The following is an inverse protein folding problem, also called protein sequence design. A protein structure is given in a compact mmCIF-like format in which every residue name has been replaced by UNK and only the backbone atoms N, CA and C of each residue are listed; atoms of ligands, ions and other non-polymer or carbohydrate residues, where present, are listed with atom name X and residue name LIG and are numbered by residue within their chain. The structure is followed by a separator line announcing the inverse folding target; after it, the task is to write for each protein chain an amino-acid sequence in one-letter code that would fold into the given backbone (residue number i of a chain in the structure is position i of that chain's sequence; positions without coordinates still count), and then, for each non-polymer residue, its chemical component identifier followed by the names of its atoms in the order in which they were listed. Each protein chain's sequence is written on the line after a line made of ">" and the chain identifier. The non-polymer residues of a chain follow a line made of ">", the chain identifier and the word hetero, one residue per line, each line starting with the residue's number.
data_IF_390510391854
#
_entry.id   IF_390510391854
#
_cell.length_a   1.000
_cell.length_b   1.000
_cell.length_c   1.000
_cell.angle_alpha   90.00
_cell.angle_beta   90.00
_cell.angle_gamma   90.00
#
_symmetry.space_group_name_H-M   'P 1'
#
loop_
_entity.id
_entity.type
_entity.pdbx_description
1 polymer ?
#
# COMPACT_ATOMS: atom_id res chain seq x y z
N UNK A 1 10.06 1.89 -0.93
CA UNK A 1 8.92 2.14 -1.53
C UNK A 1 8.99 4.03 -1.56
N UNK A 2 8.80 4.75 -2.28
CA UNK A 2 8.67 6.15 -2.51
C UNK A 2 7.07 5.98 -2.51
N UNK A 3 6.72 7.34 -1.81
CA UNK A 3 5.04 7.52 -1.83
C UNK A 3 3.94 7.32 -3.28
N UNK A 4 5.02 7.71 -4.60
CA UNK A 4 4.39 7.47 -5.87
C UNK A 4 3.96 5.95 -6.32
N UNK A 5 5.01 5.50 -5.58
CA UNK A 5 5.58 3.97 -6.18
C UNK A 5 4.31 3.13 -5.05
N UNK A 6 3.98 3.39 -3.71
CA UNK A 6 2.71 3.19 -3.40
C UNK A 6 1.31 3.47 -4.27
N UNK A 7 1.15 4.58 -4.43
CA UNK A 7 0.13 4.81 -5.18
C UNK A 7 -0.12 4.13 -6.48
N UNK A 8 0.94 4.02 -7.32
CA UNK A 8 1.19 3.12 -8.42
C UNK A 8 0.33 1.69 -8.26
N UNK A 9 1.42 0.87 -6.70
CA UNK A 9 0.69 -0.53 -6.70
C UNK A 9 -0.37 -0.45 -6.14
N UNK A 10 -1.17 0.62 -5.25
CA UNK A 10 -2.35 0.47 -4.67
C UNK A 10 -3.45 0.55 -6.18
N UNK A 11 -3.22 1.66 -6.75
CA UNK A 11 -3.78 1.42 -8.10
C UNK A 11 -3.84 0.25 -8.94
N UNK A 12 -2.45 -0.74 -9.44
CA UNK A 12 -2.32 -1.38 -10.03
C UNK A 12 -3.29 -2.70 -9.20
N UNK A 13 -3.39 -2.89 -8.01
CA UNK A 13 -4.27 -4.03 -7.28
C UNK A 13 -5.65 -3.31 -7.06
N UNK A 14 -6.02 -2.16 -6.74
CA UNK A 14 -7.02 -1.95 -6.02
C UNK A 14 -8.25 -1.11 -6.82
N UNK A 15 -7.18 -0.57 -8.21
CA UNK A 15 -8.10 0.41 -9.24
C UNK A 15 -8.91 1.46 -8.71
N UNK A 16 -9.60 1.79 -9.01
CA UNK A 16 -10.76 3.04 -8.52
C UNK A 16 -11.22 3.00 -7.43
N UNK A 17 -10.92 1.96 -6.82
CA UNK A 17 -11.33 1.75 -4.95
C UNK A 17 -10.17 1.78 -4.26
N UNK A 18 -8.53 1.96 -4.37
CA UNK A 18 -7.62 2.52 -4.04
C UNK A 18 -7.51 3.19 -2.83
N UNK A 19 -8.10 4.88 -3.15
CA UNK A 19 -8.09 5.81 -2.50
C UNK A 19 -9.45 5.98 -1.17
N UNK A 20 -10.42 5.27 -2.04
CA UNK A 20 -11.43 4.80 -0.31
C UNK A 20 -10.39 3.56 0.32
N UNK A 21 -10.04 2.74 -0.34
CA UNK A 21 -9.19 1.92 0.63
C UNK A 21 -8.45 2.05 1.37
N UNK A 22 -7.61 3.25 1.22
CA UNK A 22 -6.68 3.81 1.90
C UNK A 22 -6.95 4.60 3.32
N UNK A 23 -8.30 4.97 2.89
CA UNK A 23 -9.09 6.04 3.78
C UNK A 23 -10.06 4.88 4.68
N UNK A 24 -10.04 3.73 4.67
CA UNK A 24 -11.39 3.40 5.28
C UNK A 24 -10.81 1.74 5.82
N UNK A 25 -9.88 1.56 5.17
CA UNK A 25 -9.41 -0.09 5.43
C UNK A 25 -8.24 0.23 6.79
N UNK A 26 -8.75 0.09 8.00
CA UNK A 26 -7.83 -0.26 9.43
C UNK A 26 -6.60 -0.96 9.27
N UNK A 27 -5.78 -0.95 9.65
CA UNK A 27 -4.76 -1.67 9.80
C UNK A 27 -4.26 -1.84 11.03
N UNK A 28 -4.31 -3.14 11.73
CA UNK A 28 -4.00 -3.74 12.72
C UNK A 28 -2.57 -3.35 12.96
N UNK A 29 -1.70 -4.37 12.15
CA UNK A 29 -0.30 -4.39 12.42
C UNK A 29 0.19 -2.29 12.20
N UNK A 30 -0.87 -1.76 12.36
CA UNK A 30 0.18 -0.44 12.07
C UNK A 30 -0.53 0.40 13.45
N UNK A 31 -0.98 -0.17 14.57
CA UNK A 31 -1.82 0.54 15.44
C UNK A 31 -3.21 0.99 15.30
N UNK A 32 -4.38 -0.05 14.29
CA UNK A 32 -5.78 0.37 14.34
C UNK A 32 -5.81 1.87 13.34
N UNK A 33 -4.19 2.18 12.69
CA UNK A 33 -4.88 3.20 11.78
C UNK A 33 -5.48 2.83 10.21
N UNK A 34 -5.48 3.91 9.63
CA UNK A 34 -6.03 3.70 7.91
C UNK A 34 -4.62 4.04 7.51
N UNK A 35 -4.42 3.44 6.23
CA UNK A 35 -3.30 3.51 5.37
C UNK A 35 -2.61 5.55 5.06
N UNK A 36 -3.60 6.76 5.12
CA UNK A 36 -3.36 7.73 4.86
C UNK A 36 -3.16 8.34 6.25
N UNK A 37 -3.87 8.00 7.51
CA UNK A 37 -3.41 7.92 9.17
C UNK A 37 -1.88 7.91 9.52
N UNK A 38 -1.62 6.64 8.63
CA UNK A 38 -0.30 6.06 9.19
C UNK A 38 0.70 6.74 8.42
N UNK A 39 0.53 6.70 7.40
CA UNK A 39 1.29 7.80 6.06
C UNK A 39 1.63 9.25 6.83
N UNK A 40 0.46 10.02 7.12
CA UNK A 40 0.55 11.32 7.84
C UNK A 40 1.35 11.38 9.22
N UNK A 41 1.30 10.53 9.84
CA UNK A 41 1.89 9.99 11.21
C UNK A 41 3.64 10.12 10.59
N UNK A 42 4.18 10.00 9.53
CA UNK A 42 5.47 9.37 9.21
C UNK A 42 5.84 8.21 8.97
N UNK A 43 4.57 7.03 8.83
CA UNK A 43 5.23 5.70 9.03
C UNK A 43 5.39 5.40 7.22
N UNK A 44 6.99 4.99 7.12
CA UNK A 44 7.31 4.43 5.58
C UNK A 44 5.72 3.88 4.76
N UNK A 45 5.93 4.41 3.66
CA UNK A 45 4.74 3.64 2.21
C UNK A 45 5.45 2.05 2.16
N UNK A 46 6.51 1.92 2.30
CA UNK A 46 7.16 0.21 2.39
C UNK A 46 6.02 -0.56 3.63
N UNK A 47 5.97 -0.12 5.00
CA UNK A 47 5.69 -0.45 5.87
C UNK A 47 4.11 -0.61 5.63
N UNK A 48 3.56 0.50 5.17
CA UNK A 48 2.00 0.36 4.90
C UNK A 48 1.75 -0.33 3.98
N UNK A 49 2.43 -0.61 2.82
CA UNK A 49 2.02 -1.47 1.53
C UNK A 49 2.18 -2.46 2.16
N UNK A 50 3.11 -3.40 2.91
CA UNK A 50 3.10 -4.59 3.54
C UNK A 50 2.15 -4.78 4.37
N UNK A 51 1.34 -4.14 5.60
CA UNK A 51 0.10 -4.49 6.15
C UNK A 51 -0.48 -4.87 5.86
N UNK A 52 -0.89 -3.57 4.16
CA UNK A 52 -2.20 -3.70 3.28
C UNK A 52 -2.25 -5.31 2.77
N UNK A 53 -0.79 -5.83 2.10
CA UNK A 53 -0.82 -7.29 1.92
C UNK A 53 -1.24 -8.32 2.62
N UNK A 54 -0.87 -7.69 3.89
CA UNK A 54 -0.94 -8.60 5.21
C UNK A 54 -2.78 -8.80 5.11
N UNK A 55 -3.09 -7.63 5.21
CA UNK A 55 -4.65 -7.74 5.79
C UNK A 55 -5.45 -8.71 4.93
N UNK A 56 -4.51 -7.96 3.37
CA UNK A 56 -5.78 -8.35 2.27
C UNK A 56 -5.74 -9.84 1.77
N UNK A 57 -4.61 -10.30 2.27
CA UNK A 57 -4.07 -11.97 2.19
C UNK A 57 -3.46 -11.89 0.78
N UNK A 58 -2.50 -10.93 0.03
CA UNK A 58 -2.13 -10.70 -1.02
C UNK A 58 -1.13 -11.55 -1.46
N UNK A 59 -1.21 -11.82 -2.75
CA UNK A 59 0.22 -13.19 -2.90
C UNK A 59 1.67 -12.44 -2.73
N UNK A 60 2.66 -12.94 -1.94
CA UNK A 60 3.92 -12.00 -2.44
C UNK A 60 4.71 -11.74 -2.75
N UNK A 61 4.19 -11.92 -4.42
CA UNK A 61 4.66 -11.70 -6.08
C UNK A 61 4.02 -9.97 -6.11
N UNK A 62 2.86 -9.57 -5.67
CA UNK A 62 2.34 -8.90 -5.38
C UNK A 62 2.80 -7.68 -4.49
N UNK A 63 3.23 -7.99 -3.55
CA UNK A 63 4.25 -7.62 -2.73
C UNK A 63 5.41 -6.84 -2.81
N UNK A 64 5.99 -7.29 -3.75
CA UNK A 64 7.49 -6.74 -5.02
C UNK A 64 6.78 -6.55 -6.51
N UNK A 65 5.77 -6.52 -6.43
CA UNK A 65 5.27 -5.92 -7.89
C UNK A 65 5.79 -4.56 -8.13
N UNK A 66 6.37 -3.54 -7.45
CA UNK A 66 6.57 -1.95 -7.54
C UNK A 66 7.71 -1.65 -7.57
N UNK A 67 8.30 -2.68 -7.36
CA UNK A 67 10.05 -2.91 -8.27
C UNK A 67 10.15 -3.44 -9.15
N UNK A 68 9.14 -4.08 -9.73
CA UNK A 68 9.27 -4.47 -11.20
C UNK A 68 8.92 -3.77 -12.56
N UNK A 69 7.97 -2.70 -12.09
CA UNK A 69 7.48 -1.66 -13.08
C UNK A 69 8.36 -0.23 -13.35
N UNK A 70 9.61 -0.48 -12.19
CA UNK A 70 10.77 0.42 -12.60
C UNK A 70 11.27 0.42 -13.93
N UNK A 71 11.52 -1.03 -14.61
CA UNK A 71 12.30 -1.42 -15.48
C UNK A 71 11.27 -1.37 -17.11
N UNK A 72 10.57 -0.26 -17.02
CA UNK A 72 9.70 0.23 -18.46
C UNK A 72 10.19 1.73 -18.63
N UNK A 73 10.99 1.60 -19.00
CA UNK A 73 11.69 3.03 -19.89
C UNK A 73 12.75 2.82 -21.06
#
# INVERSE_FOLDING_TARGET
>A
MKHSEFRAAMQDIFGAYAASLAEDLVLAPLGSRTANQALADGESPGRVWAAICEVNELPESVRWHHRQAQHKR
#
